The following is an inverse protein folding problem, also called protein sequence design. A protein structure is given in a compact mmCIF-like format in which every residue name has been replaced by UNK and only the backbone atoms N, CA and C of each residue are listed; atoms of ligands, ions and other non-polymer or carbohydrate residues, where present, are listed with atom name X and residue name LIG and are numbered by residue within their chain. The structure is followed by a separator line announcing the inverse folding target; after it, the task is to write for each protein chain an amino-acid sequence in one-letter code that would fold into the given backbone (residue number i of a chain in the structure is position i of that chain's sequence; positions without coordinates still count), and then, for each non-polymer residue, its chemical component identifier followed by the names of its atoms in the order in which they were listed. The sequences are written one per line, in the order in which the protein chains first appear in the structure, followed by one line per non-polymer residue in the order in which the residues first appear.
data_IF_020136844031
#
_entry.id   IF_020136844031
#
_cell.length_a   1.000
_cell.length_b   1.000
_cell.length_c   1.000
_cell.angle_alpha   90.00
_cell.angle_beta   90.00
_cell.angle_gamma   90.00
#
_symmetry.space_group_name_H-M   'P 1'
#
loop_
_entity.id
_entity.type
_entity.pdbx_description
1 polymer ?
#
# COMPACT_ATOMS: atom_id res chain seq x y z
N UNK A 1 -16.35 6.10 -1.55
CA UNK A 1 -17.61 6.75 -0.84
C UNK A 1 -18.07 7.88 -1.91
N UNK A 2 -18.82 7.50 -2.62
CA UNK A 2 -19.55 7.90 -3.69
C UNK A 2 -19.92 9.57 -3.85
N UNK A 3 -20.68 9.69 -2.21
CA UNK A 3 -21.22 10.60 -1.67
C UNK A 3 -20.30 11.89 -1.64
N UNK A 4 -19.33 11.09 -1.21
CA UNK A 4 -18.65 12.20 -0.67
C UNK A 4 -16.78 12.48 -1.12
N UNK A 5 -16.48 11.92 -2.40
CA UNK A 5 -15.26 11.69 -3.49
C UNK A 5 -14.49 10.87 -2.52
N UNK A 6 -14.36 10.52 -1.71
CA UNK A 6 -12.93 9.67 -0.76
C UNK A 6 -12.89 8.69 -1.81
N UNK A 7 -11.65 8.07 -2.37
CA UNK A 7 -11.21 6.96 -2.82
C UNK A 7 -10.03 6.67 -1.80
N UNK A 8 -10.01 5.31 -1.48
CA UNK A 8 -9.64 4.56 -0.32
C UNK A 8 -8.62 3.55 -1.04
N UNK A 9 -7.56 3.60 -1.37
CA UNK A 9 -6.36 2.80 -1.59
C UNK A 9 -6.19 1.39 -0.55
N UNK A 10 -6.19 0.16 -1.36
CA UNK A 10 -6.15 -1.38 -0.05
C UNK A 10 -4.98 -1.57 -0.99
N UNK A 11 -3.46 -1.68 0.41
CA UNK A 11 -2.25 -2.36 -0.34
C UNK A 11 -2.26 -3.66 0.15
N UNK A 12 -1.81 -4.68 0.04
CA UNK A 12 -1.49 -5.62 0.65
C UNK A 12 -0.31 -5.71 1.44
N UNK A 13 -0.15 -5.82 2.15
CA UNK A 13 0.11 -6.48 3.62
C UNK A 13 1.36 -7.41 2.89
N UNK A 14 2.45 -7.35 2.73
CA UNK A 14 3.42 -7.46 2.36
C UNK A 14 4.55 -8.55 3.96
N UNK A 15 4.74 -9.51 3.41
CA UNK A 15 5.77 -10.13 4.24
C UNK A 15 7.36 -9.90 4.27
N UNK A 16 8.13 -9.47 5.04
CA UNK A 16 9.64 -9.17 5.04
C UNK A 16 10.74 -10.10 3.66
N UNK A 17 9.57 -11.20 3.85
CA UNK A 17 10.48 -12.22 2.89
C UNK A 17 10.36 -11.61 1.27
N UNK A 18 9.49 -11.05 1.17
CA UNK A 18 8.99 -10.14 -0.03
C UNK A 18 10.09 -9.02 -0.07
N UNK A 19 10.55 -8.40 0.81
CA UNK A 19 11.48 -7.25 0.81
C UNK A 19 12.56 -7.48 -0.32
N UNK A 20 13.19 -9.00 -0.03
CA UNK A 20 14.51 -10.28 -0.59
C UNK A 20 14.47 -9.85 -2.17
N UNK A 21 13.41 -10.78 -2.46
CA UNK A 21 13.20 -10.75 -4.16
C UNK A 21 12.80 -9.67 -4.78
N UNK A 22 11.43 -8.65 -4.36
CA UNK A 22 11.06 -7.62 -4.72
C UNK A 22 11.05 -5.89 -4.50
N UNK A 23 12.50 -6.00 -3.62
CA UNK A 23 12.50 -5.07 -3.20
C UNK A 23 11.83 -4.16 -2.15
N UNK A 24 12.09 -3.12 -2.06
CA UNK A 24 11.88 -1.99 -0.75
C UNK A 24 10.50 -2.32 -0.86
N UNK A 25 9.53 -2.62 0.79
CA UNK A 25 8.39 -2.82 1.09
C UNK A 25 8.21 -0.89 1.57
N UNK A 26 6.97 -0.58 0.71
CA UNK A 26 7.05 1.26 1.23
C UNK A 26 5.88 0.83 2.00
N UNK A 27 6.24 2.09 2.93
CA UNK A 27 5.41 2.27 3.74
C UNK A 27 3.79 3.16 3.05
N UNK A 28 2.66 3.07 3.79
CA UNK A 28 1.26 3.50 3.81
C UNK A 28 1.44 4.71 3.15
N UNK A 29 2.11 5.65 3.60
CA UNK A 29 2.39 7.21 3.51
C UNK A 29 2.74 7.68 2.17
N UNK A 30 3.97 6.96 1.88
CA UNK A 30 4.26 6.93 0.46
C UNK A 30 3.31 6.60 -0.93
N UNK A 31 2.05 6.11 -0.64
CA UNK A 31 0.91 6.14 -1.16
C UNK A 31 -0.22 7.06 -1.07
N UNK A 32 0.24 8.25 -0.45
CA UNK A 32 -1.01 9.18 -0.94
C UNK A 32 -0.92 10.16 -1.66
#
# INVERSE_FOLDING_TARGET
DVSTGKSFLFAPRLTDEYAVWLGKIKPLSAYK
#
